data_IF_844665975771
#
_entry.id   IF_844665975771
#
_cell.length_a   1.000
_cell.length_b   1.000
_cell.length_c   1.000
_cell.angle_alpha   90.00
_cell.angle_beta   90.00
_cell.angle_gamma   90.00
#
_symmetry.space_group_name_H-M   'P 1'
#
loop_
_entity.id
_entity.type
_entity.pdbx_description
1 polymer ?
#
# COMPACT_ATOMS: atom_id res chain seq x y z
N UNK A 1 17.79 1.13 2.29
CA UNK A 1 17.06 0.57 3.13
C UNK A 1 17.49 -0.32 3.28
N UNK A 2 16.99 -0.83 4.31
CA UNK A 2 17.68 -1.93 5.19
C UNK A 2 17.02 -3.08 4.39
N UNK A 3 17.55 -4.41 4.95
CA UNK A 3 16.73 -5.32 4.63
C UNK A 3 15.55 -5.78 5.46
N UNK A 4 15.79 -5.60 6.84
CA UNK A 4 14.16 -5.42 7.59
C UNK A 4 13.35 -4.39 7.59
N UNK A 5 13.65 -3.56 6.87
CA UNK A 5 12.68 -1.89 6.38
C UNK A 5 11.76 -2.59 5.41
N UNK A 6 12.80 -3.12 4.05
CA UNK A 6 12.00 -3.35 3.04
C UNK A 6 10.85 -4.67 3.51
N UNK A 7 11.36 -5.37 3.99
CA UNK A 7 10.31 -6.45 4.87
C UNK A 7 9.24 -5.97 5.15
N UNK A 8 9.47 -5.32 6.17
CA UNK A 8 8.71 -4.64 6.79
C UNK A 8 7.66 -3.65 6.12
N UNK A 9 8.26 -3.17 5.34
CA UNK A 9 7.23 -2.39 4.19
C UNK A 9 6.29 -3.30 2.94
N UNK A 10 6.93 -4.29 2.96
CA UNK A 10 6.41 -4.82 1.72
C UNK A 10 5.62 -6.02 2.02
N UNK A 11 5.71 -6.32 3.56
CA UNK A 11 4.47 -7.27 4.16
C UNK A 11 3.74 -6.45 4.67
N UNK A 12 4.22 -5.02 5.54
CA UNK A 12 2.43 -5.00 6.52
C UNK A 12 2.04 -3.64 5.33
N UNK A 13 2.78 -2.67 5.14
CA UNK A 13 2.69 -1.33 4.59
C UNK A 13 2.47 -1.35 3.10
N UNK A 14 3.05 -1.99 2.21
CA UNK A 14 2.76 -1.90 0.76
C UNK A 14 1.51 -2.62 0.60
N UNK A 15 0.68 -3.15 0.94
CA UNK A 15 -0.77 -4.00 1.00
C UNK A 15 -1.22 -2.47 1.06
N UNK A 16 -1.55 -1.88 2.03
CA UNK A 16 -2.22 -0.42 2.48
C UNK A 16 -1.97 0.17 1.29
N UNK A 17 -0.62 0.61 1.09
CA UNK A 17 -0.40 1.61 0.29
C UNK A 17 -1.32 1.12 -1.30
N UNK A 18 -0.66 0.00 -2.02
CA UNK A 18 -1.86 -0.51 -3.12
C UNK A 18 -2.93 -0.57 -3.04
N UNK A 19 -3.82 -0.52 -1.99
CA UNK A 19 -5.22 0.00 -1.56
C UNK A 19 -5.44 0.82 -1.94
N UNK A 20 -4.95 1.71 -1.16
CA UNK A 20 -5.15 3.39 -1.45
C UNK A 20 -4.87 3.97 -2.34
N UNK A 21 -3.65 3.62 -3.00
CA UNK A 21 -3.23 4.24 -4.25
C UNK A 21 -4.48 3.67 -5.63
N UNK A 22 -4.93 2.49 -4.92
CA UNK A 22 -5.74 2.38 -6.40
C UNK A 22 -7.11 2.40 -6.14
N UNK A 23 -7.92 2.89 -5.21
CA UNK A 23 -8.95 3.93 -4.86
C UNK A 23 -8.72 5.28 -5.11
N UNK A 24 -7.09 5.67 -5.42
CA UNK A 24 -7.03 7.33 -6.30
C UNK A 24 -7.19 7.49 -7.05
N UNK A 25 -6.56 8.57 -7.46
CA UNK A 25 -7.38 9.12 -8.89
C UNK A 25 -5.99 9.65 -9.55
N UNK A 26 -4.73 9.41 -8.59
CA UNK A 26 -3.67 9.50 -9.30
C UNK A 26 -2.78 9.10 -10.05
N UNK A 27 -2.61 8.39 -11.30
CA UNK A 27 -2.34 7.18 -12.19
C UNK A 27 -1.10 7.04 -12.16
N UNK A 28 0.07 8.20 -11.48
CA UNK A 28 1.63 7.64 -11.34
C UNK A 28 1.82 7.05 -10.12
N UNK A 29 0.86 7.59 -9.16
CA UNK A 29 1.15 6.54 -7.58
C UNK A 29 0.60 5.19 -7.86
N UNK A 30 -0.58 4.95 -8.69
CA UNK A 30 -1.15 3.47 -9.14
C UNK A 30 0.03 2.39 -9.94
N UNK A 31 0.68 3.20 -10.80
CA UNK A 31 1.71 2.73 -11.86
C UNK A 31 3.30 2.31 -11.23
N UNK A 32 3.69 3.35 -9.98
CA UNK A 32 4.71 2.69 -8.94
C UNK A 32 4.31 1.90 -8.33
N UNK A 33 2.75 2.05 -7.32
CA UNK A 33 2.74 1.19 -6.25
C UNK A 33 2.81 -0.68 -7.41
N UNK A 34 2.00 -0.63 -8.28
CA UNK A 34 2.12 -1.94 -8.66
C UNK A 34 3.80 -2.31 -9.49
N UNK A 35 4.17 -1.74 -9.98
CA UNK A 35 5.33 -2.04 -10.03
C UNK A 35 6.31 -2.43 -9.02
N UNK A 36 6.40 -1.72 -7.70
CA UNK A 36 6.69 -2.29 -6.52
C UNK A 36 6.12 -3.46 -6.29
N UNK A 37 5.10 -3.34 -6.10
CA UNK A 37 4.42 -4.95 -5.83
C UNK A 37 4.39 -5.98 -6.81
N UNK A 38 5.05 -5.71 -8.05
CA UNK A 38 5.53 -6.81 -9.32
C UNK A 38 7.01 -6.90 -8.85
N UNK A 39 7.83 -6.41 -8.72
CA UNK A 39 9.58 -6.29 -8.60
C UNK A 39 9.43 -7.32 -7.41
N UNK A 40 8.69 -6.55 -6.20
CA UNK A 40 8.91 -6.78 -4.71
C UNK A 40 8.69 -8.79 -4.60
N UNK A 41 8.41 -9.33 -5.28
CA UNK A 41 7.55 -11.15 -5.39
C UNK A 41 8.92 -11.40 -5.41
N UNK A 42 10.49 -11.05 -6.56
CA UNK A 42 11.46 -11.42 -6.45
C UNK A 42 12.39 -11.54 -5.77
N UNK A 43 13.04 -12.68 -5.23
CA UNK A 43 13.85 -12.93 -4.08
C UNK A 43 15.29 -12.18 -3.88
N UNK A 44 15.45 -11.61 -5.24
CA UNK A 44 16.69 -10.88 -5.07
C UNK A 44 16.87 -8.86 -5.30
N UNK A 45 15.42 -8.80 -4.93
CA UNK A 45 14.98 -7.67 -5.91
C UNK A 45 15.13 -6.79 -4.87
N UNK A 46 16.30 -5.53 -4.78
CA UNK A 46 16.02 -4.29 -3.84
C UNK A 46 15.19 -2.95 -4.61
N UNK A 47 14.64 -2.40 -3.92
CA UNK A 47 14.63 -1.09 -4.79
C UNK A 47 15.73 -0.02 -5.10
N UNK A 48 15.95 0.84 -5.77
CA UNK A 48 16.92 1.57 -6.02
C UNK A 48 16.74 2.72 -4.70
N UNK A 49 17.86 3.40 -4.80
CA UNK A 49 17.46 4.70 -3.50
C UNK A 49 16.45 5.52 -4.03
N UNK A 50 16.36 6.17 -5.29
CA UNK A 50 15.21 6.87 -5.36
C UNK A 50 13.88 6.01 -5.19
N UNK A 51 13.57 5.04 -5.35
CA UNK A 51 12.45 4.05 -5.01
C UNK A 51 12.11 3.97 -3.86
N UNK A 52 13.36 3.67 -2.72
CA UNK A 52 13.22 3.66 -1.66
C UNK A 52 12.64 4.88 -1.09
N UNK A 53 13.48 6.31 -1.19
CA UNK A 53 12.60 7.36 -0.40
C UNK A 53 11.07 7.40 -0.83
N UNK A 54 10.89 7.34 -2.09
CA UNK A 54 9.11 7.22 -2.87
C UNK A 54 8.34 6.35 -2.02
N UNK A 55 9.13 5.26 -1.25
CA UNK A 55 8.37 4.06 -0.91
C UNK A 55 8.43 4.37 0.78
N UNK A 56 9.21 5.38 1.12
CA UNK A 56 8.28 5.85 2.76
C UNK A 56 7.71 7.04 2.52
N UNK A 57 7.82 7.72 1.46
CA UNK A 57 6.74 9.18 1.38
C UNK A 57 5.73 8.41 1.50
N UNK A 58 5.36 7.37 0.27
CA UNK A 58 3.55 7.00 0.27
C UNK A 58 3.12 6.20 1.78
N UNK A 59 4.30 5.66 2.64
CA UNK A 59 4.20 4.87 3.76
C UNK A 59 3.88 6.15 4.75
N UNK A 60 4.40 6.96 4.85
CA UNK A 60 4.31 8.21 5.47
C UNK A 60 3.03 8.96 5.51
N UNK A 61 2.70 8.97 3.75
CA UNK A 61 1.35 10.08 3.72
C UNK A 61 -0.19 8.76 4.20
N UNK A 62 0.14 7.36 4.52
CA UNK A 62 -0.54 6.89 4.93
C UNK A 62 -0.75 7.22 6.41
N UNK A 63 -0.13 7.30 7.31
CA UNK A 63 -0.23 7.72 8.43
C UNK A 63 -0.45 9.28 8.84
N UNK A 64 -0.79 9.92 7.72
CA UNK A 64 -1.39 11.19 7.64
C UNK A 64 -2.55 11.46 7.22
N UNK A 65 -3.23 10.45 6.44
CA UNK A 65 -4.67 10.76 5.96
C UNK A 65 -5.59 10.52 7.03
N UNK A 66 -6.90 10.98 6.88
CA UNK A 66 -7.94 10.54 7.62
C UNK A 66 -7.99 9.05 7.46
N UNK A 67 -8.80 7.97 8.48
CA UNK A 67 -8.75 6.58 7.87
C UNK A 67 -9.81 7.02 6.98
N UNK A 68 -10.58 6.41 5.96
CA UNK A 68 -11.35 6.31 5.42
C UNK A 68 -12.75 5.51 5.83
N UNK A 69 -13.64 5.73 6.25
CA UNK A 69 -14.41 5.58 7.17
C UNK A 69 -15.15 4.09 6.46
N UNK A 70 -14.26 3.30 6.89
CA UNK A 70 -14.64 1.88 6.64
C UNK A 70 -16.30 1.56 6.19
N UNK A 71 -16.69 1.66 5.34
CA UNK A 71 -18.08 0.95 5.46
C UNK A 71 -18.26 -0.95 5.63
N UNK A 72 -18.37 -0.98 6.84
CA UNK A 72 -18.63 -2.10 7.60
C UNK A 72 -19.65 -2.73 6.74
N UNK A 73 -19.30 -4.09 5.99
CA UNK A 73 -20.19 -4.77 5.12
C UNK A 73 -20.45 -5.40 5.82
N UNK A 74 -21.52 -5.31 7.04
CA UNK A 74 -22.21 -6.82 7.45
C UNK A 74 -23.47 -5.89 8.45
N UNK A 75 -24.87 -4.87 7.28
CA UNK A 75 -25.49 -4.35 7.65
C UNK A 75 -26.70 -4.63 7.26
N UNK A 76 -27.22 -6.01 6.59
CA UNK A 76 -28.26 -6.66 5.85
C UNK A 76 -28.76 -8.04 6.02
N UNK A 77 -28.03 -8.43 6.67
CA UNK A 77 -28.13 -10.16 6.22
C UNK A 77 -28.93 -10.99 7.45
N UNK A 78 -29.62 -10.15 8.24
CA UNK A 78 -30.67 -10.54 9.48
C UNK A 78 -31.88 -9.94 9.49
N UNK A 79 -32.72 -9.71 8.88
CA UNK A 79 -33.95 -9.11 9.09
C UNK A 79 -34.80 -10.53 8.38
N UNK A 80 -35.07 -11.64 9.30
CA UNK A 80 -36.00 -12.47 9.05
C UNK A 80 -36.92 -12.53 10.21
N UNK A 81 -38.09 -11.88 10.33
CA UNK A 81 -39.59 -12.67 10.90
C UNK A 81 -40.52 -11.84 10.24
#
# INVERSE_FOLDING_TARGET
>A
MTDSELDEIMIFWWPKVLRRAMAGSDEWVKSFARSIAKHGKRAKWHPSEKQAFLMRRLVADLSNAPEPELDLIDREDGAAA
#
